data_IF_627069542885
#
_entry.id   IF_627069542885
#
_cell.length_a   1.000
_cell.length_b   1.000
_cell.length_c   1.000
_cell.angle_alpha   90.00
_cell.angle_beta   90.00
_cell.angle_gamma   90.00
#
_symmetry.space_group_name_H-M   'P 1'
#
loop_
_entity.id
_entity.type
_entity.pdbx_description
1 polymer ?
#
# COMPACT_ATOMS: atom_id res chain seq x y z
N UNK A 1 -27.60 -14.02 6.66
CA UNK A 1 -26.09 -13.68 6.44
C UNK A 1 -25.98 -12.25 6.22
N UNK A 2 -26.40 -11.65 5.19
CA UNK A 2 -26.29 -10.51 4.87
C UNK A 2 -26.72 -9.23 6.12
N UNK A 3 -28.16 -9.72 6.72
CA UNK A 3 -28.58 -8.92 7.66
C UNK A 3 -28.16 -9.04 8.95
N UNK A 4 -27.30 -9.98 9.37
CA UNK A 4 -26.56 -10.00 10.12
C UNK A 4 -25.24 -9.23 10.44
N UNK A 5 -24.60 -8.89 9.55
CA UNK A 5 -23.88 -8.63 9.43
C UNK A 5 -23.69 -6.86 9.20
N UNK A 6 -24.87 -6.64 8.91
CA UNK A 6 -25.52 -5.32 8.65
C UNK A 6 -25.78 -4.58 10.40
N UNK A 7 -26.28 -5.78 11.10
CA UNK A 7 -27.21 -5.81 12.22
C UNK A 7 -25.24 -5.30 13.44
N UNK A 8 -24.45 -6.10 13.32
CA UNK A 8 -23.25 -6.48 13.92
C UNK A 8 -22.47 -5.13 13.57
N UNK A 9 -22.03 -4.93 11.88
CA UNK A 9 -20.95 -4.05 11.26
C UNK A 9 -22.32 -2.86 10.38
N UNK A 10 -22.83 -2.26 11.38
CA UNK A 10 -24.15 -1.71 10.06
C UNK A 10 -23.09 -0.59 9.38
N UNK A 11 -21.72 0.20 10.13
CA UNK A 11 -21.20 1.34 9.37
C UNK A 11 -20.47 0.91 8.04
N UNK A 12 -20.28 0.32 7.47
CA UNK A 12 -19.35 -0.13 6.12
C UNK A 12 -20.99 -0.13 5.55
N UNK A 13 -21.75 -0.21 5.68
CA UNK A 13 -23.39 -0.45 4.75
C UNK A 13 -23.82 0.84 5.04
N UNK A 14 -23.93 1.74 5.91
CA UNK A 14 -24.11 3.11 6.20
C UNK A 14 -23.03 3.57 5.08
N UNK A 15 -22.00 3.63 4.87
CA UNK A 15 -21.00 4.72 4.42
C UNK A 15 -20.32 3.76 3.08
N UNK A 16 -20.64 2.79 2.53
CA UNK A 16 -19.96 2.11 1.01
C UNK A 16 -20.38 3.08 0.12
N UNK A 17 -21.28 3.85 0.29
CA UNK A 17 -21.74 4.61 -0.96
C UNK A 17 -20.96 6.22 -1.01
N UNK A 18 -20.43 6.71 -0.18
CA UNK A 18 -20.23 7.76 0.11
C UNK A 18 -18.81 8.15 0.64
N UNK A 19 -18.65 7.06 1.57
CA UNK A 19 -16.62 7.06 2.25
C UNK A 19 -16.20 5.79 1.30
N UNK A 20 -14.73 6.08 1.17
CA UNK A 20 -13.93 5.58 0.74
C UNK A 20 -12.78 4.40 1.45
N UNK A 21 -12.68 3.37 1.45
CA UNK A 21 -11.45 2.59 2.41
C UNK A 21 -10.42 3.46 1.92
N UNK A 22 -9.60 3.20 3.37
CA UNK A 22 -8.27 3.92 3.06
C UNK A 22 -7.41 2.53 2.47
N UNK A 23 -7.60 1.47 2.49
CA UNK A 23 -6.85 0.34 1.84
C UNK A 23 -7.01 -0.61 1.48
N UNK A 24 -6.00 -1.90 0.67
CA UNK A 24 -7.18 -2.90 0.30
C UNK A 24 -7.90 -4.15 1.51
N UNK A 25 -9.18 -4.27 1.23
CA UNK A 25 -9.47 -5.43 2.08
C UNK A 25 -8.70 -6.78 2.65
N UNK A 26 -7.77 -6.93 1.92
CA UNK A 26 -6.72 -8.11 2.13
C UNK A 26 -5.57 -7.68 3.07
N UNK A 27 -5.28 -6.38 3.27
CA UNK A 27 -4.17 -5.73 4.05
C UNK A 27 -4.77 -5.64 5.32
N UNK A 28 -6.17 -5.66 5.23
CA UNK A 28 -6.92 -5.50 6.72
C UNK A 28 -7.38 -7.26 7.22
N UNK A 29 -6.69 -7.84 6.28
CA UNK A 29 -6.93 -9.61 6.75
C UNK A 29 -5.60 -9.94 6.81
N UNK A 30 -4.54 -9.33 6.62
CA UNK A 30 -2.73 -8.97 6.74
C UNK A 30 -2.81 -8.60 8.12
N UNK A 31 -3.23 -7.85 8.56
CA UNK A 31 -2.87 -6.80 10.21
C UNK A 31 -3.75 -8.09 11.21
N UNK A 32 -5.00 -8.72 10.98
CA UNK A 32 -5.85 -9.68 11.65
C UNK A 32 -4.47 -11.03 12.04
N UNK A 33 -4.10 -11.37 11.04
CA UNK A 33 -3.42 -12.23 10.96
C UNK A 33 -2.21 -11.70 11.89
N UNK A 34 -1.33 -11.04 11.68
CA UNK A 34 -0.32 -10.68 12.09
C UNK A 34 -0.58 -10.45 13.81
N UNK A 35 -1.75 -9.17 14.19
CA UNK A 35 -2.03 -9.05 15.53
C UNK A 35 -2.00 -10.70 16.10
N UNK A 36 -2.92 -11.74 15.51
CA UNK A 36 -3.40 -13.14 16.38
C UNK A 36 -1.96 -13.65 15.89
N UNK A 37 -0.56 -13.58 15.93
CA UNK A 37 0.02 -14.51 15.12
C UNK A 37 1.72 -13.85 15.82
N UNK A 38 1.47 -12.55 15.84
CA UNK A 38 2.76 -11.97 16.48
C UNK A 38 3.88 -11.33 15.18
N UNK A 39 4.03 -10.34 15.45
CA UNK A 39 4.50 -9.59 14.29
C UNK A 39 6.48 -10.34 14.05
N UNK A 40 7.01 -11.23 15.72
CA UNK A 40 8.56 -11.62 15.40
C UNK A 40 8.10 -13.20 14.64
N UNK A 41 7.00 -13.80 14.29
CA UNK A 41 6.87 -14.96 13.87
C UNK A 41 6.69 -15.00 12.28
N UNK A 42 7.31 -14.78 11.53
CA UNK A 42 7.23 -14.08 10.12
C UNK A 42 6.87 -15.46 9.36
N UNK A 43 7.36 -16.52 9.37
CA UNK A 43 7.34 -17.85 8.89
C UNK A 43 5.89 -18.31 8.99
N UNK A 44 5.35 -18.39 10.58
CA UNK A 44 4.00 -18.36 10.75
C UNK A 44 2.70 -17.22 10.07
N UNK A 45 2.83 -16.22 10.09
CA UNK A 45 2.58 -15.10 9.39
C UNK A 45 2.32 -15.49 7.57
N UNK A 46 3.86 -15.89 7.13
CA UNK A 46 3.75 -15.93 5.54
C UNK A 46 2.52 -17.74 5.48
N UNK A 47 2.43 -18.80 6.37
CA UNK A 47 1.55 -19.69 6.58
C UNK A 47 0.35 -19.19 6.51
N UNK A 48 -0.23 -18.44 7.50
CA UNK A 48 -1.87 -18.31 7.66
C UNK A 48 -2.24 -17.68 6.69
N UNK A 49 -1.34 -16.75 6.00
CA UNK A 49 -1.66 -15.63 4.70
C UNK A 49 -1.85 -16.28 3.63
N UNK A 50 -1.20 -17.41 3.02
CA UNK A 50 -1.07 -18.81 2.58
C UNK A 50 -2.37 -19.60 2.96
N UNK A 51 -2.71 -19.90 3.86
CA UNK A 51 -3.91 -21.02 3.86
C UNK A 51 -5.17 -19.97 3.60
N UNK A 52 -5.19 -19.06 4.19
CA UNK A 52 -6.38 -18.02 3.85
C UNK A 52 -6.49 -17.83 2.49
N UNK A 53 -5.80 -17.01 1.66
CA UNK A 53 -5.47 -17.32 0.32
C UNK A 53 -5.68 -18.47 -0.56
N UNK A 54 -5.05 -19.45 -0.26
CA UNK A 54 -5.82 -20.92 -0.70
C UNK A 54 -6.88 -21.25 -0.94
N UNK A 55 -7.68 -21.13 0.66
CA UNK A 55 -9.38 -21.04 1.29
C UNK A 55 -10.11 -19.87 -0.27
N UNK A 56 -9.54 -18.58 -0.40
CA UNK A 56 -10.71 -17.36 -0.75
C UNK A 56 -10.10 -17.74 -2.17
N UNK A 57 -9.53 -18.25 -2.98
CA UNK A 57 -9.43 -18.72 -4.52
C UNK A 57 -9.71 -19.35 -5.19
N UNK A 58 -10.62 -20.44 -4.07
CA UNK A 58 -11.41 -21.12 -4.48
C UNK A 58 -12.90 -20.49 -4.58
N UNK A 59 -13.21 -19.27 -4.59
CA UNK A 59 -14.98 -18.63 -4.00
C UNK A 59 -14.37 -17.45 -5.42
N UNK A 60 -15.40 -16.55 -5.86
CA UNK A 60 -15.32 -15.74 -6.87
C UNK A 60 -15.02 -14.64 -6.67
N UNK A 61 -14.11 -14.23 -5.38
CA UNK A 61 -13.06 -12.76 -4.39
C UNK A 61 -11.61 -12.63 -5.03
N UNK A 62 -11.18 -13.64 -6.27
CA UNK A 62 -10.11 -13.36 -6.79
C UNK A 62 -9.38 -12.17 -7.24
N UNK A 63 -9.93 -11.04 -7.53
CA UNK A 63 -9.57 -10.21 -7.64
C UNK A 63 -8.80 -9.42 -6.44
N UNK A 64 -9.55 -9.68 -5.23
CA UNK A 64 -9.30 -8.99 -3.92
C UNK A 64 -8.45 -9.82 -2.91
N UNK A 65 -7.77 -10.76 -3.54
CA UNK A 65 -6.56 -11.41 -2.95
C UNK A 65 -5.32 -11.38 -3.35
N UNK A 66 -4.46 -10.49 -2.37
CA UNK A 66 -3.05 -10.20 -2.97
C UNK A 66 -2.14 -11.60 -3.56
N UNK A 67 -1.26 -11.11 -4.52
CA UNK A 67 -0.84 -12.34 -4.74
C UNK A 67 0.82 -12.39 -4.36
N UNK A 68 1.40 -11.37 -2.99
CA UNK A 68 2.59 -11.00 -2.95
C UNK A 68 2.18 -10.54 -1.57
N UNK A 69 3.24 -10.90 -0.58
CA UNK A 69 3.85 -10.62 0.72
C UNK A 69 4.84 -9.52 0.81
N UNK A 70 5.18 -8.47 1.71
CA UNK A 70 6.30 -8.33 1.81
C UNK A 70 6.81 -7.79 3.10
N UNK A 71 8.00 -8.08 3.95
CA UNK A 71 8.19 -7.50 5.01
C UNK A 71 9.44 -6.76 5.21
N UNK A 72 9.09 -5.94 5.88
CA UNK A 72 10.51 -5.02 6.55
C UNK A 72 11.10 -4.75 7.42
N UNK A 73 12.21 -5.08 7.81
CA UNK A 73 12.45 -5.05 9.07
C UNK A 73 13.73 -3.91 9.39
N UNK A 74 14.25 -3.49 10.54
CA UNK A 74 15.83 -3.25 10.23
C UNK A 74 16.52 -3.94 11.94
N UNK A 75 17.81 -4.11 12.06
CA UNK A 75 17.97 -5.10 12.82
C UNK A 75 17.64 -4.93 14.07
N UNK A 76 17.56 -6.12 14.74
CA UNK A 76 16.80 -6.58 16.13
C UNK A 76 15.41 -5.39 16.29
N UNK A 77 14.84 -5.18 15.32
CA UNK A 77 13.42 -4.49 15.26
C UNK A 77 12.48 -5.76 15.44
N UNK A 78 10.91 -5.48 15.62
CA UNK A 78 10.14 -6.02 14.69
C UNK A 78 9.99 -5.87 13.58
N UNK A 79 9.31 -6.32 12.79
CA UNK A 79 8.80 -6.99 11.44
C UNK A 79 7.61 -6.16 11.06
N UNK A 80 7.83 -5.38 10.10
CA UNK A 80 6.37 -4.59 9.45
C UNK A 80 6.12 -5.33 8.09
N UNK A 81 4.51 -5.55 7.66
CA UNK A 81 4.41 -6.57 6.95
C UNK A 81 3.73 -5.69 5.75
N UNK A 82 3.44 -5.96 4.49
CA UNK A 82 2.58 -5.18 3.60
C UNK A 82 2.16 -6.64 2.33
N UNK A 83 1.15 -6.33 1.64
CA UNK A 83 0.40 -6.63 0.86
C UNK A 83 0.76 -6.37 -0.64
N UNK A 84 0.25 -6.78 -1.63
CA UNK A 84 0.65 -6.45 -2.91
C UNK A 84 -0.69 -5.74 -3.05
N UNK A 85 -1.34 -5.00 -3.98
CA UNK A 85 -3.04 -4.06 -3.89
C UNK A 85 -3.38 -5.06 -4.93
N UNK A 86 -4.27 -5.86 -4.18
CA UNK A 86 -5.42 -6.37 -4.90
C UNK A 86 -6.56 -5.80 -4.92
N UNK A 87 -7.32 -5.58 -6.44
CA UNK A 87 -8.33 -4.58 -6.90
C UNK A 87 -8.78 -5.51 -8.00
N UNK A 88 -10.18 -5.24 -8.23
CA UNK A 88 -10.74 -5.93 -9.93
C UNK A 88 -10.41 -5.23 -11.11
N UNK A 89 -9.43 -4.69 -11.44
CA UNK A 89 -8.79 -4.45 -12.44
C UNK A 89 -7.82 -2.99 -11.98
N UNK A 90 -7.49 -1.93 -13.32
CA UNK A 90 -6.33 -1.36 -13.13
C UNK A 90 -7.12 -0.07 -12.36
N UNK A 91 -8.42 0.58 -12.98
CA UNK A 91 -8.98 2.34 -12.60
C UNK A 91 -9.50 1.79 -11.08
N UNK A 92 -9.94 0.50 -10.31
CA UNK A 92 -9.80 0.14 -8.99
C UNK A 92 -8.93 0.16 -7.99
N UNK A 93 -7.58 -0.46 -8.86
CA UNK A 93 -6.06 -0.06 -8.19
C UNK A 93 -5.68 1.24 -7.85
N UNK A 94 -5.38 1.66 -8.74
CA UNK A 94 -5.20 3.40 -9.36
C UNK A 94 -6.24 4.12 -7.92
N UNK A 95 -7.71 3.79 -8.06
CA UNK A 95 -8.29 4.24 -6.57
C UNK A 95 -7.80 4.15 -5.39
N UNK A 96 -7.11 3.02 -4.95
CA UNK A 96 -6.84 2.15 -4.02
C UNK A 96 -5.50 2.57 -3.47
N UNK A 97 -4.60 3.38 -4.98
CA UNK A 97 -3.46 3.22 -4.35
C UNK A 97 -3.49 5.23 -4.14
N UNK A 98 -4.09 5.79 -4.87
CA UNK A 98 -4.64 7.23 -4.44
C UNK A 98 -5.40 7.27 -3.12
N UNK A 99 -6.20 6.29 -2.62
CA UNK A 99 -6.90 6.62 -1.20
C UNK A 99 -5.20 6.43 -0.22
N UNK A 100 -4.82 5.23 -0.24
CA UNK A 100 -4.00 4.54 0.09
C UNK A 100 -2.36 6.17 0.48
N UNK A 101 -2.63 6.45 -0.45
CA UNK A 101 -1.50 7.62 -0.51
C UNK A 101 -1.87 9.06 0.51
N UNK A 102 -3.53 8.88 0.17
CA UNK A 102 -3.55 10.76 1.10
C UNK A 102 -4.37 9.93 2.18
N UNK A 103 -4.01 9.02 3.18
CA UNK A 103 -5.37 8.40 4.50
C UNK A 103 -3.89 7.02 4.81
N UNK A 104 -3.49 6.64 4.38
CA UNK A 104 -2.85 5.35 5.14
C UNK A 104 -1.53 5.38 5.42
N UNK A 105 -0.73 5.76 3.86
CA UNK A 105 0.71 5.12 3.82
C UNK A 105 1.40 6.47 5.12
N UNK A 106 2.47 6.56 5.17
CA UNK A 106 3.54 7.40 5.50
C UNK A 106 3.97 8.29 4.75
N UNK A 107 4.09 9.62 5.06
CA UNK A 107 4.44 10.55 4.40
C UNK A 107 5.10 10.52 3.13
N UNK A 108 6.39 9.93 3.55
CA UNK A 108 7.73 9.25 2.22
C UNK A 108 7.25 8.57 1.92
N UNK A 109 6.60 7.34 1.77
CA UNK A 109 6.76 6.46 1.33
C UNK A 109 5.53 6.79 -0.19
N UNK A 110 4.50 7.48 0.57
CA UNK A 110 3.78 8.33 -0.30
C UNK A 110 3.65 9.28 -1.16
N UNK A 111 4.64 10.29 -0.92
CA UNK A 111 5.70 11.00 -1.53
C UNK A 111 6.19 10.43 -3.04
N UNK A 112 6.77 9.23 -2.69
CA UNK A 112 7.40 8.04 -3.97
C UNK A 112 6.29 7.98 -4.70
N UNK A 113 5.53 7.62 -3.74
CA UNK A 113 4.46 7.06 -5.33
C UNK A 113 3.85 7.97 -5.80
N UNK A 114 3.58 9.32 -5.42
CA UNK A 114 2.65 10.29 -5.94
C UNK A 114 3.62 10.80 -6.99
N UNK A 115 4.95 10.64 -6.85
CA UNK A 115 5.84 11.29 -7.83
C UNK A 115 5.87 10.86 -9.38
N UNK A 116 5.45 9.23 -9.21
CA UNK A 116 5.04 8.38 -10.42
C UNK A 116 3.90 8.42 -10.82
N UNK A 117 2.75 8.48 -9.54
CA UNK A 117 1.07 8.30 -10.22
C UNK A 117 0.74 8.84 -11.04
N UNK A 118 0.86 10.03 -11.35
CA UNK A 118 0.40 10.91 -12.26
C UNK A 118 0.70 10.83 -13.58
N UNK A 119 2.28 10.05 -13.70
CA UNK A 119 3.10 9.79 -15.01
C UNK A 119 3.26 10.15 -16.34
N UNK A 120 2.20 11.53 -16.39
CA UNK A 120 1.70 12.50 -17.37
C UNK A 120 1.65 13.67 -17.49
N UNK A 121 1.37 14.47 -16.20
CA UNK A 121 1.42 15.52 -16.15
C UNK A 121 2.73 15.74 -14.69
N UNK A 122 3.50 16.81 -15.99
CA UNK A 122 4.57 17.88 -15.63
C UNK A 122 4.59 18.52 -14.19
N UNK A 123 4.74 17.68 -13.20
CA UNK A 123 5.40 18.16 -12.07
C UNK A 123 6.63 18.42 -12.27
N UNK A 124 7.44 18.99 -12.54
CA UNK A 124 8.60 19.01 -12.97
C UNK A 124 9.56 19.16 -11.55
N UNK A 125 9.12 19.78 -10.40
CA UNK A 125 9.69 20.08 -9.28
C UNK A 125 9.37 19.06 -8.07
N UNK A 126 8.78 17.64 -8.03
CA UNK A 126 8.05 17.17 -7.13
C UNK A 126 9.14 15.40 -7.75
N UNK A 127 10.10 15.06 -6.78
CA UNK A 127 11.01 13.98 -6.84
C UNK A 127 10.84 13.71 -5.31
N UNK A 128 9.79 12.80 -5.07
CA UNK A 128 9.90 12.04 -3.81
C UNK A 128 10.05 10.90 -3.55
N UNK A 129 11.47 10.72 -4.38
CA UNK A 129 11.83 9.26 -4.71
C UNK A 129 12.72 9.25 -3.38
N UNK A 130 12.48 7.85 -2.79
CA UNK A 130 13.80 7.79 -1.10
C UNK A 130 14.58 6.74 -1.29
N UNK A 131 15.85 7.20 -0.72
CA UNK A 131 16.76 6.22 -0.68
C UNK A 131 16.41 5.08 0.68
N UNK A 132 16.12 3.98 0.60
CA UNK A 132 16.24 3.10 1.86
C UNK A 132 17.88 3.22 2.27
N UNK A 133 17.62 3.57 4.21
CA UNK A 133 18.81 2.78 4.43
C UNK A 133 19.67 1.39 4.37
N UNK A 134 20.93 1.28 4.35
CA UNK A 134 21.67 -0.02 4.13
C UNK A 134 21.17 -1.15 4.66
N UNK A 135 21.27 -0.85 5.91
CA UNK A 135 20.45 -1.57 7.34
C UNK A 135 19.25 -2.45 7.50
N UNK A 136 18.07 -1.69 6.15
CA UNK A 136 16.82 -1.69 6.21
C UNK A 136 16.74 -2.89 5.01
N UNK A 137 16.30 -4.20 5.90
CA UNK A 137 15.61 -5.61 5.01
C UNK A 137 14.24 -5.27 4.37
N UNK A 138 13.43 -5.25 2.84
CA UNK A 138 12.83 -5.42 1.97
C UNK A 138 12.88 -6.66 1.34
N UNK A 139 11.89 -7.52 1.70
CA UNK A 139 11.98 -8.96 0.77
C UNK A 139 10.78 -9.13 0.39
N UNK A 140 10.33 -9.91 -0.94
CA UNK A 140 8.70 -9.52 -1.17
C UNK A 140 8.75 -11.28 -1.34
N UNK A 141 7.44 -11.94 -1.28
CA UNK A 141 7.64 -12.74 -1.70
C UNK A 141 6.33 -13.41 -2.47
N UNK A 142 6.14 -14.64 -2.94
CA UNK A 142 5.16 -15.01 -3.61
C UNK A 142 4.17 -15.55 -2.45
N UNK A 143 2.76 -14.94 -2.56
CA UNK A 143 2.22 -15.97 -1.25
C UNK A 143 1.58 -16.92 -1.68
N UNK A 144 1.44 -18.06 -2.30
CA UNK A 144 0.99 -19.46 -2.70
C UNK A 144 2.37 -20.27 -3.26
N UNK A 145 3.56 -19.56 -3.36
CA UNK A 145 4.75 -20.37 -3.98
C UNK A 145 5.79 -20.40 -2.35
N UNK A 146 5.67 -19.42 -2.23
CA UNK A 146 6.83 -18.93 -0.90
C UNK A 146 8.15 -18.39 -1.24
N UNK A 147 7.67 -18.29 -2.19
CA UNK A 147 9.44 -17.53 -3.04
C UNK A 147 9.34 -16.58 -2.89
N UNK A 148 10.71 -16.36 -3.35
CA UNK A 148 11.18 -14.68 -2.89
C UNK A 148 10.81 -14.03 -3.92
N UNK A 149 10.76 -12.89 -4.34
CA UNK A 149 10.49 -11.94 -5.14
C UNK A 149 11.51 -11.24 -5.72
N UNK A 150 12.28 -10.62 -6.64
CA UNK A 150 13.34 -9.56 -6.78
C UNK A 150 12.13 -8.69 -6.81
N UNK A 151 12.71 -7.41 -6.42
CA UNK A 151 11.70 -6.07 -6.37
C UNK A 151 11.71 -5.64 -8.25
N UNK A 152 10.42 -5.44 -8.45
CA UNK A 152 10.10 -4.78 -9.63
C UNK A 152 10.98 -3.35 -9.77
N UNK A 153 11.01 -2.95 -10.81
CA UNK A 153 11.78 -1.48 -11.73
C UNK A 153 11.36 -0.45 -10.79
N UNK A 154 9.94 -0.32 -11.00
CA UNK A 154 9.26 0.82 -10.16
C UNK A 154 9.44 0.84 -8.87
N UNK A 155 9.61 -0.55 -8.27
CA UNK A 155 9.66 -0.07 -6.53
C UNK A 155 11.59 0.12 -6.12
N UNK A 156 12.43 -0.94 -7.10
CA UNK A 156 13.91 0.23 -7.25
C UNK A 156 13.84 1.48 -7.74
N UNK A 157 13.01 2.34 -8.36
CA UNK A 157 12.63 3.70 -8.72
C UNK A 157 12.34 4.31 -8.00
N UNK A 158 11.54 4.05 -7.01
CA UNK A 158 10.82 4.89 -5.72
C UNK A 158 11.78 4.32 -4.39
N UNK A 159 12.14 3.55 -3.83
CA UNK A 159 12.64 2.65 -3.03
C UNK A 159 14.20 2.66 -2.85
N UNK A 160 14.89 2.65 -4.11
CA UNK A 160 16.40 2.56 -4.02
C UNK A 160 16.97 1.23 -3.91
N UNK A 161 15.92 -0.15 -3.86
CA UNK A 161 15.84 -0.95 -3.91
C UNK A 161 16.61 -1.55 -4.86
N UNK A 162 17.84 -2.96 -4.74
CA UNK A 162 18.91 -3.17 -5.53
C UNK A 162 18.62 -4.41 -6.13
N UNK A 163 19.64 -4.11 -7.29
CA UNK A 163 18.98 -5.12 -8.08
C UNK A 163 17.61 -5.55 -8.55
N UNK A 164 16.84 -4.54 -8.60
CA UNK A 164 15.50 -4.56 -9.47
C UNK A 164 15.84 -5.42 -11.02
N UNK A 165 14.40 -6.21 -11.11
CA UNK A 165 14.05 -6.96 -12.43
C UNK A 165 13.47 -6.27 -13.09
N UNK A 166 13.68 -6.34 -14.85
CA UNK A 166 13.36 -5.42 -15.68
C UNK A 166 11.38 -5.31 -15.77
N UNK A 167 10.82 -5.84 -15.30
CA UNK A 167 9.50 -6.07 -14.60
C UNK A 167 9.00 -5.08 -14.18
N UNK A 168 7.84 -4.02 -14.96
CA UNK A 168 7.34 -2.80 -14.42
C UNK A 168 6.06 -3.00 -13.94
N UNK A 169 5.47 -2.73 -12.93
CA UNK A 169 4.19 -2.87 -12.18
C UNK A 169 3.93 -1.09 -11.86
N UNK A 170 2.77 -0.83 -12.26
CA UNK A 170 1.79 0.07 -11.50
C UNK A 170 2.58 0.61 -10.25
N UNK A 171 3.31 2.33 -10.21
CA UNK A 171 4.03 2.63 -8.97
C UNK A 171 2.08 2.12 -7.66
N UNK A 172 3.14 2.25 -6.50
CA UNK A 172 2.09 1.65 -5.81
C UNK A 172 1.34 0.52 -4.97
N UNK A 173 1.62 -0.21 -6.22
CA UNK A 173 0.99 -1.69 -6.32
C UNK A 173 1.61 -2.80 -5.66
N UNK A 174 2.86 -2.56 -5.85
CA UNK A 174 3.48 -3.53 -4.87
C UNK A 174 3.82 -3.82 -3.35
N UNK A 175 3.97 -5.04 -2.61
CA UNK A 175 3.53 -5.16 -1.26
C UNK A 175 4.75 -4.75 -0.53
N UNK A 176 6.10 -4.25 -1.26
CA UNK A 176 6.92 -2.99 -0.78
C UNK A 176 6.48 -2.24 -0.10
N UNK A 177 5.62 -1.36 -0.66
CA UNK A 177 4.84 -0.14 -0.62
C UNK A 177 4.60 -0.28 1.15
N UNK A 178 3.18 -0.63 0.84
CA UNK A 178 2.97 -1.13 2.88
C UNK A 178 3.38 -1.59 3.73
N UNK A 179 4.61 -2.43 3.46
CA UNK A 179 5.08 -2.91 3.98
C UNK A 179 6.56 -2.16 4.96
N UNK A 180 7.17 -1.19 3.85
CA UNK A 180 7.89 -0.04 4.36
C UNK A 180 7.08 0.92 4.90
N UNK A 181 5.79 1.43 4.16
CA UNK A 181 4.67 2.66 4.90
C UNK A 181 4.45 1.97 6.47
N UNK A 182 4.35 0.74 6.80
CA UNK A 182 4.02 0.35 8.16
C UNK A 182 5.49 0.65 8.87
N UNK A 183 7.25 0.03 8.34
CA UNK A 183 8.32 0.48 8.99
C UNK A 183 8.21 1.65 9.52
N UNK A 184 8.17 2.88 8.39
CA UNK A 184 8.25 4.15 8.52
C UNK A 184 7.23 4.92 9.39
N UNK A 185 6.37 4.64 9.77
CA UNK A 185 5.23 4.75 10.65
C UNK A 185 5.89 4.43 12.22
N UNK A 186 6.96 3.06 12.30
CA UNK A 186 6.55 2.91 13.39
C UNK A 186 8.47 2.86 13.64
N UNK A 187 9.00 3.67 12.81
CA UNK A 187 10.62 3.26 13.17
C UNK A 187 11.31 4.91 12.72
N UNK A 188 11.12 5.57 13.75
CA UNK A 188 11.82 7.12 12.90
C UNK A 188 13.05 6.95 12.57
N UNK A 189 13.73 6.10 13.25
CA UNK A 189 14.85 6.37 12.62
C UNK A 189 15.60 6.25 11.32
N UNK A 190 14.68 5.33 10.71
CA UNK A 190 14.46 4.78 9.36
C UNK A 190 13.93 6.09 8.50
N UNK A 191 12.99 6.73 9.01
CA UNK A 191 12.23 7.77 8.45
C UNK A 191 13.42 8.80 8.08
N UNK A 192 14.05 9.71 9.19
CA UNK A 192 15.04 10.92 9.25
C UNK A 192 16.00 10.41 8.33
N UNK A 193 16.42 8.93 8.54
CA UNK A 193 17.86 8.38 7.77
C UNK A 193 17.23 8.19 6.25
N UNK A 194 16.25 8.17 5.60
CA UNK A 194 15.84 8.00 4.43
C UNK A 194 15.57 9.56 3.72
N UNK A 195 17.38 9.26 2.86
CA UNK A 195 17.62 10.04 2.21
C UNK A 195 16.60 11.02 1.00
N UNK A 196 15.70 11.52 1.07
CA UNK A 196 15.15 12.32 -0.24
C UNK A 196 16.01 13.00 -1.21
N UNK A 197 15.73 12.76 -2.33
CA UNK A 197 16.50 13.10 -3.04
C UNK A 197 16.97 14.60 -3.73
N UNK A 198 15.55 15.30 -3.32
CA UNK A 198 15.71 16.67 -3.82
C UNK A 198 15.12 17.57 -1.97
N UNK A 199 15.69 18.79 -1.94
CA UNK A 199 15.86 19.10 -0.61
C UNK A 199 15.31 20.48 -0.92
N UNK A 200 14.80 21.12 -1.62
CA UNK A 200 14.12 22.85 -2.15
C UNK A 200 13.04 22.39 -2.22
N UNK A 201 11.82 23.27 -1.48
CA UNK A 201 10.30 23.60 -1.48
C UNK A 201 9.67 22.14 -1.23
N UNK A 202 10.42 21.15 -0.43
CA UNK A 202 9.45 19.77 -0.55
C UNK A 202 8.09 19.94 -0.03
N UNK A 203 7.85 20.64 1.31
CA UNK A 203 6.59 20.64 1.82
C UNK A 203 5.40 21.38 0.32
N UNK A 204 5.88 22.59 -0.37
CA UNK A 204 5.09 23.11 -1.34
C UNK A 204 4.79 22.23 -2.22
N UNK A 205 5.67 21.14 -2.56
CA UNK A 205 6.16 20.46 -3.94
C UNK A 205 5.24 19.22 -3.62
N UNK A 206 5.22 18.79 -2.42
CA UNK A 206 4.21 17.43 -1.85
C UNK A 206 3.09 17.96 -1.79
N UNK A 207 2.80 18.97 -1.09
CA UNK A 207 1.51 19.51 -1.10
C UNK A 207 0.51 19.87 -2.31
N UNK A 208 1.43 19.90 -3.50
CA UNK A 208 1.03 20.58 -4.66
C UNK A 208 0.66 18.75 -5.59
N UNK A 209 1.71 17.97 -5.05
CA UNK A 209 1.32 16.53 -5.88
C UNK A 209 -0.02 15.65 -4.76
N UNK A 210 -0.04 16.19 -3.48
CA UNK A 210 -1.46 15.70 -3.13
C UNK A 210 -2.73 16.28 -3.54
N UNK A 211 -2.39 17.45 -3.65
CA UNK A 211 -3.89 18.35 -4.52
C UNK A 211 -3.95 17.43 -6.07
N UNK A 212 -2.96 17.33 -6.33
CA UNK A 212 -3.21 16.34 -7.32
C UNK A 212 -3.20 14.92 -7.95
N UNK A 213 -2.97 14.25 -7.19
CA UNK A 213 -3.81 13.30 -6.78
C UNK A 213 -5.24 13.39 -5.89
N UNK A 214 -5.76 14.11 -5.29
CA UNK A 214 -6.90 14.10 -4.89
C UNK A 214 -7.58 14.42 -6.32
N UNK A 215 -7.27 14.99 -7.17
CA UNK A 215 -8.21 15.69 -7.99
C UNK A 215 -8.27 14.70 -9.01
N UNK A 216 -7.28 13.55 -9.38
CA UNK A 216 -7.04 12.71 -9.89
C UNK A 216 -8.56 11.45 -9.54
N UNK A 217 -8.08 11.57 -7.94
CA UNK A 217 -9.23 10.26 -7.11
C UNK A 217 -10.68 10.33 -7.32
N UNK A 218 -10.64 12.27 -7.27
CA UNK A 218 -12.70 12.60 -7.94
C UNK A 218 -12.63 12.25 -8.98
N UNK A 219 -11.63 12.33 -9.93
CA UNK A 219 -11.91 12.19 -11.60
C UNK A 219 -12.56 10.96 -11.60
N UNK A 220 -11.41 9.68 -11.09
CA UNK A 220 -12.26 8.26 -11.25
C UNK A 220 -13.15 8.27 -10.50
N UNK A 221 -13.36 8.60 -9.54
CA UNK A 221 -14.60 8.20 -8.78
C UNK A 221 -16.22 8.57 -9.48
N UNK A 222 -15.74 10.06 -9.90
CA UNK A 222 -17.07 10.09 -10.74
C UNK A 222 -17.11 9.47 -11.88
N UNK A 223 -16.29 8.70 -12.71
CA UNK A 223 -16.65 7.72 -13.79
C UNK A 223 -17.65 6.42 -13.01
N UNK A 224 -17.50 6.57 -12.00
CA UNK A 224 -17.98 5.46 -11.23
C UNK A 224 -19.34 5.79 -10.64
N UNK A 225 -19.57 7.20 -10.58
CA UNK A 225 -20.91 7.70 -10.23
C UNK A 225 -20.80 7.32 -8.40
N UNK A 226 -19.68 8.03 -8.08
CA UNK A 226 -19.15 8.21 -6.73
C UNK A 226 -19.06 9.26 -6.07
N UNK A 227 -19.51 10.19 -5.74
CA UNK A 227 -19.36 11.61 -4.83
C UNK A 227 -18.92 11.47 -4.09
N UNK A 228 -17.31 11.81 -3.83
CA UNK A 228 -16.47 11.63 -2.60
C UNK A 228 -16.85 13.04 -1.98
N UNK A 229 -16.37 13.36 -0.55
CA UNK A 229 -17.11 14.59 0.03
C UNK A 229 -15.20 14.94 0.63
N UNK A 230 -14.36 13.86 0.28
CA UNK A 230 -13.13 13.96 1.17
C UNK A 230 -12.87 13.39 2.51
N UNK A 231 -13.83 12.48 2.62
CA UNK A 231 -13.66 11.64 3.96
C UNK A 231 -13.68 10.43 3.61
N UNK A 232 -12.30 9.93 3.93
CA UNK A 232 -12.32 8.41 4.16
C UNK A 232 -12.55 7.43 5.34
N UNK A 233 -13.53 6.21 4.74
CA UNK A 233 -14.27 5.42 6.20
C UNK A 233 -13.16 4.97 7.18
N UNK A 234 -13.53 5.02 8.36
CA UNK A 234 -12.65 4.83 9.46
C UNK A 234 -13.79 3.82 10.57
N UNK A 235 -13.44 2.32 10.42
CA UNK A 235 -14.09 1.29 11.39
C UNK A 235 -14.21 2.42 12.84
N UNK A 236 -14.69 1.77 13.34
CA UNK A 236 -15.07 1.14 14.87
C UNK A 236 -14.15 0.74 15.40
#
# INVERSE_FOLDING_TARGET
MLDYLKDIYPRPFDHYSSQLPKRSPFSCVLDMIVLLTGEENEEEVKKKVQEITSQLRRGRTRPLISSTICVSQIPNSVRYYGVSMSTAGRIPGRIMVAASCLSSWDSNVAGAVMTYYLNNANIPDFDGTIRLPENVRCEAFNILQGTLLLPCRTCGNMFGLRHPTDQEWPYGNCAEVESLSNLFKNVEEVREQARLIVANNMEDNRQRAERSVQTELRRLLRQHNFTWDGNFFTPQ
#
